data_IF_239438515736
#
_entry.id   IF_239438515736
#
_cell.length_a   1.000
_cell.length_b   1.000
_cell.length_c   1.000
_cell.angle_alpha   90.00
_cell.angle_beta   90.00
_cell.angle_gamma   90.00
#
_symmetry.space_group_name_H-M   'P 1'
#
loop_
_entity.id
_entity.type
_entity.pdbx_description
1 polymer ?
#
# COMPACT_ATOMS: atom_id res chain seq x y z
N UNK A 1 -28.94 6.50 31.83
CA UNK A 1 -27.37 6.56 31.61
C UNK A 1 -27.72 7.43 30.15
N UNK A 2 -26.98 8.50 29.86
CA UNK A 2 -26.89 9.01 28.58
C UNK A 2 -26.29 8.96 27.46
N UNK A 3 -26.74 8.31 26.31
CA UNK A 3 -25.53 7.59 25.23
C UNK A 3 -25.03 8.62 25.11
N UNK A 4 -23.33 8.47 24.23
CA UNK A 4 -22.51 9.43 23.62
C UNK A 4 -22.54 8.64 22.70
N UNK A 5 -21.90 9.67 21.78
CA UNK A 5 -21.33 9.67 20.26
C UNK A 5 -19.95 9.59 20.27
N UNK A 6 -19.82 9.31 19.35
CA UNK A 6 -18.25 9.44 18.81
C UNK A 6 -18.05 9.32 17.32
N UNK A 7 -17.68 10.36 16.92
CA UNK A 7 -17.54 10.94 15.03
C UNK A 7 -16.01 10.68 14.85
N UNK A 8 -15.54 10.01 14.39
CA UNK A 8 -14.28 9.77 13.77
C UNK A 8 -14.30 10.11 11.78
N UNK A 9 -13.41 10.25 11.51
CA UNK A 9 -13.11 10.63 9.51
C UNK A 9 -12.94 9.02 9.05
N UNK A 10 -13.22 9.17 7.99
CA UNK A 10 -13.00 7.99 7.25
C UNK A 10 -12.02 8.01 6.58
N UNK A 11 -10.82 7.69 7.12
CA UNK A 11 -9.59 7.26 6.15
C UNK A 11 -9.67 6.11 5.82
N UNK A 12 -10.29 5.03 6.57
CA UNK A 12 -10.13 3.60 6.09
C UNK A 12 -11.39 2.74 6.79
N UNK A 13 -12.64 2.98 6.50
CA UNK A 13 -13.48 2.29 6.73
C UNK A 13 -13.53 0.83 6.96
N UNK A 14 -12.50 -0.14 6.85
CA UNK A 14 -12.34 -1.63 6.87
C UNK A 14 -11.49 -1.47 7.99
N UNK A 15 -11.07 -0.74 9.37
CA UNK A 15 -10.33 -0.89 10.26
C UNK A 15 -11.64 -0.81 11.34
N UNK A 16 -12.21 0.20 11.45
CA UNK A 16 -13.48 0.48 11.72
C UNK A 16 -13.91 -0.92 12.39
N UNK A 17 -14.71 -1.04 11.48
CA UNK A 17 -15.50 -2.36 11.53
C UNK A 17 -15.65 -3.36 12.14
N UNK A 18 -13.87 -3.87 12.04
CA UNK A 18 -13.41 -5.27 12.67
C UNK A 18 -12.86 -4.38 13.86
N UNK A 19 -12.54 -3.91 14.40
CA UNK A 19 -12.33 -2.99 15.55
C UNK A 19 -13.89 -2.75 16.75
N UNK A 20 -14.94 -2.51 16.13
CA UNK A 20 -16.15 -2.55 16.54
C UNK A 20 -16.87 -3.89 16.91
N UNK A 21 -16.46 -5.01 16.56
CA UNK A 21 -17.10 -6.16 16.19
C UNK A 21 -16.25 -6.69 17.50
N UNK A 22 -15.87 -6.28 18.15
CA UNK A 22 -14.41 -6.50 19.20
C UNK A 22 -15.19 -5.82 20.95
N UNK A 23 -15.70 -5.12 20.56
CA UNK A 23 -16.47 -4.27 21.48
C UNK A 23 -17.78 -4.56 22.32
N UNK A 24 -18.15 -5.35 23.00
CA UNK A 24 -19.50 -5.21 23.93
C UNK A 24 -19.89 -4.33 24.07
N UNK A 25 -20.41 -3.54 23.98
CA UNK A 25 -21.69 -2.39 24.51
C UNK A 25 -21.70 -1.80 23.54
N UNK A 26 -21.69 -2.10 22.26
CA UNK A 26 -21.86 -0.80 21.38
C UNK A 26 -23.30 -0.84 20.85
N UNK A 27 -24.13 0.19 20.83
CA UNK A 27 -25.78 0.63 20.60
C UNK A 27 -25.76 0.43 18.97
N UNK A 28 -25.32 1.62 18.49
CA UNK A 28 -25.29 1.69 17.22
C UNK A 28 -24.11 2.16 16.51
N UNK A 29 -23.86 1.95 15.00
CA UNK A 29 -23.31 2.49 13.91
C UNK A 29 -23.85 3.07 13.04
N UNK A 30 -23.37 4.47 12.75
CA UNK A 30 -24.34 4.91 11.69
C UNK A 30 -22.98 5.20 10.20
N UNK A 31 -23.21 5.13 9.26
CA UNK A 31 -21.82 5.50 8.09
C UNK A 31 -22.41 6.83 7.85
N UNK A 32 -21.97 7.78 7.59
CA UNK A 32 -22.28 9.09 7.14
C UNK A 32 -21.31 9.81 6.03
N UNK A 33 -20.98 9.24 4.76
CA UNK A 33 -20.74 9.77 3.49
C UNK A 33 -18.92 9.59 3.68
N UNK A 34 -17.80 10.10 4.58
CA UNK A 34 -16.86 9.97 4.84
C UNK A 34 -16.29 10.44 6.69
N UNK A 35 -17.48 9.87 7.11
CA UNK A 35 -17.73 9.88 8.54
C UNK A 35 -18.09 8.72 9.57
N UNK A 36 -17.47 7.91 10.49
CA UNK A 36 -18.64 7.06 11.13
C UNK A 36 -19.10 7.66 12.35
N UNK A 37 -19.97 7.48 12.75
CA UNK A 37 -21.13 7.95 14.24
C UNK A 37 -21.28 6.94 14.72
N UNK A 38 -20.98 6.58 16.20
CA UNK A 38 -20.84 4.87 17.07
C UNK A 38 -21.50 5.67 18.20
N UNK A 39 -22.65 5.03 18.45
CA UNK A 39 -23.46 5.70 19.67
C UNK A 39 -23.19 4.40 20.96
N UNK A 40 -22.79 4.74 22.07
CA UNK A 40 -22.72 3.40 22.90
C UNK A 40 -22.98 4.00 24.75
N UNK A 41 -23.21 3.25 25.92
CA UNK A 41 -23.66 3.64 26.53
C UNK A 41 -22.84 4.14 27.63
N UNK A 42 -23.09 4.99 28.70
CA UNK A 42 -22.45 5.44 29.61
C UNK A 42 -21.79 4.77 30.70
N UNK A 43 -20.35 4.85 30.72
CA UNK A 43 -19.66 3.65 31.38
C UNK A 43 -19.11 2.65 31.05
N UNK A 44 -18.95 2.59 29.38
CA UNK A 44 -17.99 2.01 28.59
C UNK A 44 -16.72 3.23 28.63
N UNK A 45 -15.71 4.04 29.11
CA UNK A 45 -14.87 4.53 29.49
C UNK A 45 -13.57 4.02 28.52
N UNK A 46 -13.49 2.86 29.29
CA UNK A 46 -12.23 2.19 28.88
C UNK A 46 -12.74 1.75 27.22
N UNK A 47 -13.54 1.90 26.35
CA UNK A 47 -13.94 1.97 25.24
C UNK A 47 -13.06 3.45 24.47
N UNK A 48 -13.60 4.29 25.05
CA UNK A 48 -13.22 5.84 24.64
C UNK A 48 -11.46 5.20 24.54
N UNK A 49 -10.77 4.79 25.66
CA UNK A 49 -9.76 4.81 25.89
C UNK A 49 -8.95 3.72 25.05
N UNK A 50 -9.66 2.49 25.10
CA UNK A 50 -8.89 1.76 24.10
C UNK A 50 -9.20 1.89 22.46
N UNK A 51 -9.77 2.35 21.96
CA UNK A 51 -10.17 2.88 20.89
C UNK A 51 -9.22 4.06 20.10
N UNK A 52 -9.35 4.68 21.23
CA UNK A 52 -8.45 5.91 21.10
C UNK A 52 -7.08 5.06 20.92
N UNK A 53 -6.84 4.33 21.84
CA UNK A 53 -5.23 3.96 21.97
C UNK A 53 -5.05 2.55 20.67
N UNK A 54 -6.63 2.24 19.90
CA UNK A 54 -6.58 1.18 19.13
C UNK A 54 -6.09 1.94 17.83
N UNK A 55 -6.96 3.22 17.77
CA UNK A 55 -6.63 4.10 16.82
C UNK A 55 -5.29 4.66 16.21
N UNK A 56 -5.07 4.85 18.03
CA UNK A 56 -3.34 5.43 17.80
C UNK A 56 -2.36 3.82 17.59
N UNK A 57 -2.78 2.41 18.21
CA UNK A 57 -1.66 1.26 17.83
C UNK A 57 -2.54 0.75 16.46
N UNK A 58 -3.23 1.05 15.69
CA UNK A 58 -3.40 0.72 14.51
C UNK A 58 -2.83 2.12 13.61
N UNK A 59 -2.35 3.04 14.06
CA UNK A 59 -1.30 3.61 13.43
C UNK A 59 0.01 3.03 13.30
N UNK A 60 -0.24 1.82 13.70
CA UNK A 60 0.69 0.96 13.57
C UNK A 60 0.37 -0.61 12.81
N UNK A 61 0.04 -0.31 11.61
CA UNK A 61 0.95 -1.20 10.56
C UNK A 61 2.12 0.30 10.79
N UNK A 62 2.94 -0.36 11.20
CA UNK A 62 4.09 0.33 11.57
C UNK A 62 4.56 1.74 10.56
N UNK A 63 4.65 2.63 11.57
CA UNK A 63 5.84 3.36 10.22
C UNK A 63 6.73 2.67 9.18
N UNK A 64 6.21 2.21 8.39
CA UNK A 64 6.79 1.26 7.93
C UNK A 64 8.15 1.70 7.08
N UNK A 65 8.88 1.34 7.82
CA UNK A 65 10.62 1.41 6.87
C UNK A 65 10.20 0.91 5.68
N UNK A 66 9.37 -0.62 5.56
CA UNK A 66 8.68 -0.92 4.24
C UNK A 66 8.22 -0.09 2.92
N UNK A 67 7.19 0.48 3.50
CA UNK A 67 6.48 1.00 2.59
C UNK A 67 7.25 2.47 1.35
N UNK A 68 8.40 2.99 2.47
CA UNK A 68 9.03 3.83 2.18
C UNK A 68 10.18 2.99 0.85
N UNK A 69 10.49 2.17 1.45
CA UNK A 69 11.58 1.18 0.67
C UNK A 69 10.95 0.62 -0.40
N UNK A 70 9.92 0.74 -0.62
CA UNK A 70 8.71 -0.18 -1.11
C UNK A 70 8.45 0.67 -2.59
N UNK A 71 8.36 2.26 -2.47
CA UNK A 71 8.25 3.14 -3.10
C UNK A 71 8.95 3.85 -3.82
N UNK A 72 10.43 3.38 -3.18
CA UNK A 72 11.75 3.91 -3.44
C UNK A 72 12.25 3.20 -4.27
N UNK A 73 11.84 1.83 -3.87
CA UNK A 73 12.33 0.56 -4.81
C UNK A 73 11.07 0.74 -6.43
N UNK A 74 10.47 0.90 -5.92
CA UNK A 74 9.40 1.18 -7.82
C UNK A 74 10.01 2.09 -7.73
N UNK A 75 10.04 3.69 -7.81
CA UNK A 75 10.56 4.88 -8.15
C UNK A 75 11.62 4.70 -8.91
N UNK A 76 12.76 3.70 -8.34
CA UNK A 76 13.69 3.68 -8.95
C UNK A 76 13.92 2.55 -9.97
N UNK A 77 12.83 1.61 -9.85
CA UNK A 77 12.60 0.63 -11.18
C UNK A 77 12.04 1.80 -12.27
N UNK A 78 11.25 2.37 -11.94
CA UNK A 78 11.04 3.41 -13.03
C UNK A 78 12.19 4.30 -13.43
N UNK A 79 13.35 5.09 -12.54
CA UNK A 79 14.40 5.20 -12.96
C UNK A 79 15.31 4.65 -13.99
N UNK A 80 15.29 3.75 -13.63
CA UNK A 80 16.41 2.31 -13.99
C UNK A 80 15.69 2.00 -15.84
N UNK A 81 14.21 2.33 -15.53
CA UNK A 81 14.15 1.99 -17.31
C UNK A 81 13.88 2.86 -17.71
N UNK A 82 14.62 4.66 -17.15
CA UNK A 82 14.51 5.89 -18.21
C UNK A 82 13.44 6.75 -17.80
N UNK A 83 13.34 6.45 -16.71
CA UNK A 83 11.26 6.99 -16.35
C UNK A 83 9.87 6.45 -16.82
N UNK A 84 9.57 6.60 -15.78
CA UNK A 84 7.73 6.66 -16.76
C UNK A 84 7.17 6.18 -17.58
N UNK A 85 7.63 7.68 -18.52
CA UNK A 85 7.17 8.25 -19.95
C UNK A 85 7.86 7.07 -20.97
N UNK A 86 9.17 6.48 -20.30
CA UNK A 86 9.82 5.58 -21.33
C UNK A 86 9.40 4.21 -21.33
N UNK A 87 8.31 3.67 -20.38
CA UNK A 87 7.56 2.77 -20.22
C UNK A 87 6.24 2.46 -21.09
N UNK A 88 6.56 1.60 -22.29
CA UNK A 88 5.42 1.17 -23.15
C UNK A 88 4.46 0.53 -22.64
N UNK A 89 4.77 -0.68 -22.12
CA UNK A 89 4.61 -2.33 -21.89
C UNK A 89 4.80 -2.88 -20.72
N UNK A 90 4.33 -2.62 -19.30
CA UNK A 90 4.68 -3.76 -18.42
C UNK A 90 3.62 -5.02 -18.09
N UNK A 91 4.95 -6.26 -18.42
CA UNK A 91 4.31 -7.82 -18.07
C UNK A 91 4.96 -8.50 -17.33
N UNK A 92 4.70 -9.34 -16.83
CA UNK A 92 5.77 -10.40 -16.44
C UNK A 92 5.21 -11.77 -16.03
N UNK A 93 6.61 -12.67 -15.76
CA UNK A 93 5.95 -13.82 -15.73
C UNK A 93 6.04 -14.55 -14.38
N UNK A 94 6.51 -16.23 -13.87
CA UNK A 94 6.82 -15.93 -12.92
C UNK A 94 8.15 -15.61 -12.15
N UNK A 95 8.83 -15.28 -12.64
CA UNK A 95 10.06 -14.74 -12.32
C UNK A 95 10.56 -13.58 -12.77
N UNK A 96 10.01 -13.05 -14.09
CA UNK A 96 10.89 -11.80 -14.80
C UNK A 96 9.48 -10.99 -14.87
N UNK A 97 10.09 -9.82 -14.83
CA UNK A 97 9.94 -8.24 -14.86
C UNK A 97 9.49 -8.77 -16.90
N UNK A 98 8.68 -8.11 -17.46
CA UNK A 98 8.87 -8.28 -18.78
C UNK A 98 8.43 -6.49 -19.15
N UNK A 99 9.15 -5.46 -19.44
CA UNK A 99 9.56 -3.94 -20.04
C UNK A 99 8.86 -3.83 -21.38
N UNK A 100 8.64 -2.99 -22.46
CA UNK A 100 8.76 -2.56 -23.69
C UNK A 100 9.41 -1.28 -23.26
N UNK A 101 10.00 -0.46 -23.49
CA UNK A 101 10.40 0.81 -23.53
C UNK A 101 10.06 1.57 -24.66
N UNK A 102 10.25 3.05 -25.07
CA UNK A 102 10.38 3.47 -26.28
C UNK A 102 11.58 3.73 -26.42
N UNK A 103 12.80 3.80 -25.91
CA UNK A 103 14.09 4.62 -25.75
C UNK A 103 15.08 3.61 -24.84
N UNK A 104 16.01 2.62 -24.96
CA UNK A 104 16.58 1.38 -24.83
C UNK A 104 18.09 2.02 -24.08
N UNK A 105 18.35 3.38 -25.08
CA UNK A 105 19.64 3.99 -24.54
C UNK A 105 19.35 4.91 -22.80
N UNK A 106 17.98 4.87 -22.57
CA UNK A 106 17.75 5.78 -21.10
C UNK A 106 17.82 4.40 -20.17
N UNK A 107 17.90 2.91 -20.46
CA UNK A 107 17.80 1.94 -19.16
C UNK A 107 18.94 2.23 -18.72
N UNK A 108 18.65 2.04 -17.23
CA UNK A 108 20.34 2.06 -16.65
C UNK A 108 20.09 0.82 -16.04
N UNK A 109 20.69 -0.32 -16.56
CA UNK A 109 21.65 -1.45 -15.37
C UNK A 109 21.66 -1.44 -14.30
N UNK A 110 22.41 -0.20 -13.54
CA UNK A 110 22.65 -0.19 -12.18
C UNK A 110 21.56 0.27 -11.05
N UNK A 111 21.05 0.57 -12.06
CA UNK A 111 19.49 1.56 -10.86
C UNK A 111 18.79 0.22 -10.68
N UNK A 112 18.24 -0.51 -11.92
CA UNK A 112 17.70 -1.69 -12.19
C UNK A 112 18.45 -2.85 -10.79
N UNK A 113 19.35 -3.00 -11.09
CA UNK A 113 20.56 -4.03 -10.12
C UNK A 113 20.26 -3.25 -8.82
N UNK A 114 20.18 -2.33 -8.45
CA UNK A 114 20.35 -1.58 -6.94
C UNK A 114 18.62 -2.20 -6.50
N UNK A 115 17.60 -2.05 -7.13
CA UNK A 115 15.95 -2.62 -6.77
C UNK A 115 16.02 -4.10 -6.29
N UNK A 116 17.45 -4.69 -6.41
CA UNK A 116 17.45 -6.49 -6.15
C UNK A 116 17.06 -7.12 -7.20
N UNK A 117 17.64 -6.55 -8.65
CA UNK A 117 17.11 -7.23 -9.68
C UNK A 117 18.63 -7.96 -9.74
N UNK A 118 18.54 -9.49 -10.01
CA UNK A 118 19.60 -10.71 -9.93
C UNK A 118 19.87 -10.75 -11.41
N UNK A 119 19.20 -10.32 -12.59
CA UNK A 119 19.54 -10.25 -13.45
C UNK A 119 18.84 -9.53 -14.35
N UNK A 120 19.20 -8.83 -15.45
CA UNK A 120 18.47 -7.76 -16.83
C UNK A 120 19.56 -8.74 -18.13
N UNK A 121 18.39 -8.23 -19.14
CA UNK A 121 18.39 -8.78 -19.88
C UNK A 121 17.69 -7.90 -20.90
N UNK A 122 18.55 -7.56 -22.26
CA UNK A 122 18.20 -6.45 -23.43
C UNK A 122 18.25 -6.66 -24.71
N UNK A 123 17.09 -6.69 -25.46
CA UNK A 123 17.61 -6.64 -26.84
C UNK A 123 16.27 -5.29 -27.15
N UNK A 124 17.29 -4.59 -27.61
CA UNK A 124 16.54 -3.79 -27.99
C UNK A 124 15.24 -3.07 -26.94
N UNK A 125 14.14 -2.24 -27.04
CA UNK A 125 13.31 -2.11 -26.71
C UNK A 125 12.95 -2.88 -25.57
N UNK A 126 12.75 -4.12 -25.70
CA UNK A 126 12.24 -5.28 -24.94
C UNK A 126 13.46 -5.43 -23.55
N UNK A 127 13.42 -4.96 -22.66
CA UNK A 127 14.01 -5.52 -21.73
C UNK A 127 13.18 -6.37 -20.83
N UNK A 128 14.21 -7.58 -19.87
CA UNK A 128 13.95 -8.17 -18.88
C UNK A 128 14.44 -8.15 -17.42
N UNK A 129 13.84 -7.87 -16.73
CA UNK A 129 14.31 -7.81 -15.23
C UNK A 129 14.01 -8.92 -14.37
N UNK A 130 15.04 -9.74 -14.14
CA UNK A 130 15.01 -10.93 -13.09
C UNK A 130 14.68 -10.33 -11.80
N UNK A 131 13.53 -10.53 -10.79
CA UNK A 131 13.41 -10.03 -9.60
C UNK A 131 12.92 -12.02 -8.58
N UNK A 132 12.72 -12.71 -9.76
CA UNK A 132 12.11 -14.12 -9.11
C UNK A 132 10.66 -13.91 -8.58
N UNK A 133 10.37 -14.70 -7.44
CA UNK A 133 8.80 -15.30 -7.28
C UNK A 133 8.05 -13.77 -7.18
N UNK A 134 8.69 -12.58 -6.73
CA UNK A 134 7.81 -11.86 -6.19
C UNK A 134 7.11 -11.45 -7.08
N UNK A 135 7.83 -11.08 -8.40
CA UNK A 135 7.55 -10.43 -9.54
C UNK A 135 5.95 -9.61 -10.06
N UNK A 136 5.45 -10.24 -9.64
CA UNK A 136 4.08 -10.40 -9.52
C UNK A 136 3.19 -9.10 -8.56
N UNK A 137 3.88 -9.26 -7.69
CA UNK A 137 3.49 -8.16 -7.26
C UNK A 137 4.12 -6.75 -7.42
N UNK A 138 5.52 -6.76 -7.65
CA UNK A 138 5.94 -5.88 -8.12
C UNK A 138 5.40 -5.05 -9.37
N UNK A 139 4.89 -6.04 -10.40
CA UNK A 139 4.38 -5.17 -11.29
C UNK A 139 2.97 -4.82 -10.71
N UNK A 140 2.13 -5.42 -9.69
CA UNK A 140 1.06 -4.82 -9.53
C UNK A 140 1.19 -3.55 -8.53
N UNK A 141 2.33 -3.28 -8.05
CA UNK A 141 2.38 -2.49 -7.31
C UNK A 141 3.00 -1.13 -8.14
N UNK A 142 3.62 -1.39 -9.24
CA UNK A 142 4.18 -0.28 -10.40
C UNK A 142 3.09 0.09 -11.05
N UNK A 143 1.84 -0.50 -11.18
CA UNK A 143 0.29 -0.10 -11.88
C UNK A 143 -0.43 0.33 -10.92
N UNK A 144 -0.55 0.70 -9.58
CA UNK A 144 -1.40 1.42 -8.32
C UNK A 144 -0.29 2.95 -8.42
N UNK A 145 1.21 2.90 -8.72
CA UNK A 145 1.86 4.28 -8.54
C UNK A 145 1.65 4.95 -9.82
#
# INVERSE_FOLDING_TARGET
AKDKVLVATLKDANIYSKALLRLSGTKNIKVIANKVEITYLDGAESIHKTLQAEMTKKQTLTPDTNKDKNNDMLENIFKGLGGRSNVKLLDNCATRLRVTVFDETKVDDNILKSTGAVGIFKKGTAIQVIYGPQVGNIKNDLLKT
#
